data_IF_436898247725
#
_entry.id   IF_436898247725
#
_cell.length_a   1.000
_cell.length_b   1.000
_cell.length_c   1.000
_cell.angle_alpha   90.00
_cell.angle_beta   90.00
_cell.angle_gamma   90.00
#
_symmetry.space_group_name_H-M   'P 1'
#
loop_
_entity.id
_entity.type
_entity.pdbx_description
1 polymer ?
#
# COMPACT_ATOMS: atom_id res chain seq x y z
N UNK A 1 -10.77 -11.29 -14.74
CA UNK A 1 -10.70 -10.11 -14.48
C UNK A 1 -9.46 -9.80 -13.27
N UNK A 2 -8.89 -8.61 -13.63
CA UNK A 2 -7.55 -8.44 -12.30
C UNK A 2 -8.32 -7.98 -10.98
N UNK A 3 -8.12 -8.95 -9.74
CA UNK A 3 -8.93 -8.26 -8.69
C UNK A 3 -8.31 -7.22 -7.76
N UNK A 4 -8.88 -6.62 -7.10
CA UNK A 4 -8.09 -5.76 -6.38
C UNK A 4 -8.10 -5.75 -5.08
N UNK A 5 -8.33 -7.28 -4.52
CA UNK A 5 -8.22 -7.87 -3.15
C UNK A 5 -6.60 -8.43 -3.61
N UNK A 6 -6.00 -8.04 -2.88
CA UNK A 6 -4.40 -9.36 -2.70
C UNK A 6 -4.38 -10.26 -1.45
N UNK A 7 -3.68 -10.79 -1.40
CA UNK A 7 -3.09 -11.66 -0.37
C UNK A 7 -2.07 -11.11 0.21
N UNK A 8 -1.69 -11.29 1.70
CA UNK A 8 -0.72 -10.84 2.47
C UNK A 8 0.70 -11.21 1.74
N UNK A 9 0.85 -12.20 0.97
CA UNK A 9 2.15 -12.25 0.57
C UNK A 9 2.27 -11.24 -0.84
N UNK A 10 0.80 -10.96 -1.71
CA UNK A 10 1.26 -10.50 -2.31
C UNK A 10 1.46 -8.56 -2.22
N UNK A 11 1.06 -8.72 -1.01
CA UNK A 11 1.22 -6.74 -0.54
C UNK A 11 2.71 -6.86 0.04
N UNK A 12 3.46 -7.90 0.38
CA UNK A 12 4.68 -8.18 0.76
C UNK A 12 5.08 -7.89 -0.56
N UNK A 13 5.07 -8.76 -1.74
CA UNK A 13 5.63 -8.84 -2.75
C UNK A 13 5.60 -7.29 -3.69
N UNK A 14 4.28 -7.00 -3.16
CA UNK A 14 4.01 -5.12 -4.22
C UNK A 14 4.95 -4.11 -3.29
N UNK A 15 5.16 -4.17 -1.93
CA UNK A 15 5.82 -3.42 -1.31
C UNK A 15 7.29 -3.09 -1.20
N UNK A 16 7.76 -4.80 -1.64
CA UNK A 16 9.05 -5.24 -1.58
C UNK A 16 9.49 -5.42 0.46
N UNK A 17 8.75 -6.11 0.67
CA UNK A 17 9.04 -6.05 2.25
C UNK A 17 8.78 -7.83 2.53
N UNK A 18 9.16 -8.01 3.43
CA UNK A 18 8.94 -9.71 3.73
C UNK A 18 7.70 -9.74 4.35
N UNK A 19 6.60 -10.87 4.14
CA UNK A 19 5.54 -10.98 4.46
C UNK A 19 5.80 -11.35 5.86
N UNK A 20 6.33 -11.63 6.57
CA UNK A 20 5.94 -11.41 8.51
C UNK A 20 5.90 -10.01 8.72
N UNK A 21 6.89 -9.60 8.30
CA UNK A 21 6.40 -7.28 8.61
C UNK A 21 5.39 -6.89 8.03
N UNK A 22 4.62 -7.74 6.85
CA UNK A 22 2.78 -7.00 6.65
C UNK A 22 2.41 -7.71 7.90
N UNK A 23 2.50 -8.60 8.27
CA UNK A 23 1.39 -9.72 8.71
C UNK A 23 1.53 -9.08 10.63
N UNK A 24 2.59 -8.55 10.87
CA UNK A 24 3.35 -7.46 12.29
C UNK A 24 2.12 -6.89 11.96
N UNK A 25 2.57 -5.84 10.77
CA UNK A 25 1.69 -4.31 10.67
C UNK A 25 0.33 -4.89 10.95
N UNK A 26 -0.37 -5.69 10.14
CA UNK A 26 -1.73 -6.32 10.36
C UNK A 26 -2.12 -6.21 11.12
N UNK A 27 -1.31 -7.04 11.77
CA UNK A 27 -2.17 -7.12 13.24
C UNK A 27 -2.05 -5.85 14.43
N UNK A 28 -0.72 -5.07 14.41
CA UNK A 28 -0.89 -4.38 14.92
C UNK A 28 -1.54 -2.30 14.32
N UNK A 29 -2.78 -3.27 13.59
CA UNK A 29 -3.40 -2.28 12.42
C UNK A 29 -2.76 -0.89 12.16
N UNK A 30 -1.54 -1.38 11.68
CA UNK A 30 -0.13 0.12 11.20
C UNK A 30 -0.61 -0.66 9.25
N UNK A 31 -1.28 -1.32 8.99
CA UNK A 31 -1.34 -1.14 7.44
C UNK A 31 -2.84 -1.49 7.32
N UNK A 32 -3.83 -1.15 6.74
CA UNK A 32 -5.35 -1.41 6.20
C UNK A 32 -5.11 -2.74 5.49
N UNK A 33 -6.04 -3.45 6.27
CA UNK A 33 -6.11 -4.51 5.72
C UNK A 33 -7.41 -5.17 6.42
N UNK A 34 -7.81 -6.64 6.00
CA UNK A 34 -8.94 -7.43 6.77
C UNK A 34 -8.97 -8.73 7.19
N UNK A 35 -9.05 -9.26 7.90
CA UNK A 35 -8.62 -10.40 8.93
C UNK A 35 -10.11 -11.41 8.65
N UNK A 36 -9.93 -11.99 7.46
CA UNK A 36 -11.16 -13.22 7.34
C UNK A 36 -10.55 -14.10 7.72
N UNK A 37 -11.68 -14.80 8.70
CA UNK A 37 -11.05 -15.92 9.67
C UNK A 37 -9.71 -16.13 9.84
N UNK A 38 -8.93 -16.96 9.13
CA UNK A 38 -7.43 -16.92 9.77
C UNK A 38 -6.61 -16.22 8.59
N UNK A 39 -7.16 -15.77 7.57
CA UNK A 39 -6.22 -15.07 6.38
C UNK A 39 -6.47 -13.68 6.31
N UNK A 40 -5.14 -13.36 5.68
CA UNK A 40 -5.83 -11.28 5.87
C UNK A 40 -6.27 -11.33 4.12
N UNK A 41 -6.64 -10.18 4.06
CA UNK A 41 -6.84 -9.84 2.39
C UNK A 41 -6.96 -8.35 2.62
N UNK A 42 -6.46 -7.64 1.04
CA UNK A 42 -5.99 -6.42 1.42
C UNK A 42 -6.81 -5.80 0.08
N UNK A 43 -6.74 -4.80 0.02
CA UNK A 43 -7.14 -4.27 -1.04
C UNK A 43 -6.17 -2.94 -1.83
N UNK A 44 -5.90 -3.29 -3.22
CA UNK A 44 -4.46 -2.96 -3.64
C UNK A 44 -4.49 -1.32 -3.96
N UNK A 45 -6.23 -0.84 -4.30
CA UNK A 45 -5.88 0.26 -4.21
C UNK A 45 -6.15 1.16 -2.95
N UNK A 46 -6.23 0.94 -1.57
CA UNK A 46 -6.15 1.46 -0.43
C UNK A 46 -4.70 0.86 -0.04
N UNK A 47 -3.90 -0.09 -0.14
CA UNK A 47 -2.68 0.13 -0.10
C UNK A 47 -1.53 1.11 -0.91
N UNK A 48 -2.31 2.02 -1.92
CA UNK A 48 -1.52 2.44 -2.66
C UNK A 48 -2.20 3.85 -1.97
N UNK A 49 -3.27 4.48 -1.62
CA UNK A 49 -3.10 5.42 -0.87
C UNK A 49 -2.38 5.31 0.43
N UNK A 50 -2.43 4.44 0.95
CA UNK A 50 -2.13 4.56 2.89
C UNK A 50 -0.67 4.70 2.65
N UNK A 51 0.34 4.00 1.60
CA UNK A 51 1.44 4.10 1.06
C UNK A 51 1.81 5.26 0.94
N UNK A 52 1.11 6.49 0.12
CA UNK A 52 1.19 7.93 -0.29
C UNK A 52 0.88 8.35 1.04
N UNK A 53 0.14 8.10 1.80
CA UNK A 53 0.11 8.95 3.20
C UNK A 53 1.69 8.61 4.26
N UNK A 54 2.08 7.84 4.28
CA UNK A 54 3.42 7.61 4.72
C UNK A 54 4.94 7.96 4.33
N UNK A 55 4.29 8.92 2.95
CA UNK A 55 5.83 9.66 1.97
C UNK A 55 5.38 10.95 3.14
N UNK A 56 7.07 11.42 3.33
CA UNK A 56 7.19 12.68 4.30
C UNK A 56 6.22 13.72 3.37
N UNK A 57 6.15 14.40 4.46
CA UNK A 57 5.10 15.75 3.89
C UNK A 57 6.47 16.62 2.76
N UNK A 58 7.58 16.33 3.19
CA UNK A 58 8.63 17.05 2.05
C UNK A 58 8.62 16.59 0.71
N UNK A 59 8.43 15.50 0.64
CA UNK A 59 7.83 14.98 -0.79
C UNK A 59 6.57 15.26 -1.37
N UNK A 60 5.79 15.65 -0.71
CA UNK A 60 4.34 15.44 -0.83
C UNK A 60 4.75 16.76 -2.12
N UNK A 61 5.37 17.74 -2.13
CA UNK A 61 5.85 18.78 -3.32
C UNK A 61 6.41 18.01 -4.46
N UNK A 62 7.51 17.25 -4.03
CA UNK A 62 8.12 16.73 -4.89
C UNK A 62 7.35 15.68 -6.16
N UNK A 63 6.34 15.17 -5.37
CA UNK A 63 5.47 14.85 -5.79
C UNK A 63 4.67 15.30 -6.65
N UNK A 64 4.17 16.67 -6.33
CA UNK A 64 2.28 16.93 -6.87
C UNK A 64 3.66 17.89 -8.15
N UNK A 65 5.12 18.15 -8.08
CA UNK A 65 5.86 18.89 -9.28
C UNK A 65 5.82 17.62 -10.85
N UNK A 66 6.24 16.40 -10.03
CA UNK A 66 6.06 15.46 -10.89
C UNK A 66 5.03 15.09 -11.63
N UNK A 67 4.12 15.18 -10.92
CA UNK A 67 2.32 14.99 -11.64
C UNK A 67 2.61 15.78 -12.83
N UNK A 68 2.13 17.21 -12.20
CA UNK A 68 2.30 18.52 -13.29
C UNK A 68 3.25 18.41 -14.15
N UNK A 69 4.69 18.20 -14.21
CA UNK A 69 5.39 17.75 -15.49
C UNK A 69 5.22 16.51 -16.37
N UNK A 70 4.17 15.40 -16.09
CA UNK A 70 3.89 14.48 -16.78
C UNK A 70 2.50 14.90 -17.39
N UNK A 71 1.42 15.75 -16.54
CA UNK A 71 0.37 16.62 -17.31
C UNK A 71 0.79 17.30 -18.60
N UNK A 72 1.94 17.76 -18.61
CA UNK A 72 2.19 18.85 -19.90
C UNK A 72 2.54 18.23 -21.02
N UNK A 73 2.73 16.94 -20.46
CA UNK A 73 3.20 16.10 -22.09
C UNK A 73 2.31 15.55 -23.19
#
# INVERSE_FOLDING_TARGET
MASDIITLEEVAEYLRLKPQTIYTWAQEKKIPGAKLGKEWRFKKSIIDEWFLQHIDEKFDDVIKNWKEKQKKQ
#
